data_IF_784097037027
#
_entry.id   IF_784097037027
#
_cell.length_a   1.000
_cell.length_b   1.000
_cell.length_c   1.000
_cell.angle_alpha   90.00
_cell.angle_beta   90.00
_cell.angle_gamma   90.00
#
_symmetry.space_group_name_H-M   'P 1'
#
loop_
_entity.id
_entity.type
_entity.pdbx_description
1 polymer ?
#
# COMPACT_ATOMS: atom_id res chain seq x y z
N UNK A 1 11.97 9.23 1.78
CA UNK A 1 10.88 8.65 2.31
C UNK A 1 10.70 7.69 2.21
N UNK A 2 9.34 6.81 2.71
CA UNK A 2 9.28 5.60 2.68
C UNK A 2 7.70 5.77 2.17
N UNK A 3 7.65 4.91 1.01
CA UNK A 3 6.10 4.15 0.47
C UNK A 3 5.63 3.01 1.01
N UNK A 4 4.67 2.99 1.13
CA UNK A 4 3.91 1.78 1.76
C UNK A 4 2.66 1.23 1.02
N UNK A 5 2.73 0.25 -0.06
CA UNK A 5 1.36 -0.21 -0.75
C UNK A 5 1.43 -1.89 -0.49
N UNK A 6 -0.44 -2.30 0.10
CA UNK A 6 -1.19 -3.61 0.55
C UNK A 6 -1.74 -3.64 -0.77
N UNK A 7 -1.92 -4.63 -1.87
CA UNK A 7 -2.58 -5.00 -2.52
C UNK A 7 -2.67 -6.80 -2.62
N UNK A 8 -3.99 -7.09 -3.46
CA UNK A 8 -4.18 -8.38 -3.72
C UNK A 8 -4.97 -8.54 -5.12
N UNK A 9 -3.38 -9.19 -5.79
CA UNK A 9 -3.71 -9.63 -7.05
C UNK A 9 -4.70 -10.81 -7.45
N UNK A 10 -5.46 -11.39 -6.76
CA UNK A 10 -6.12 -12.41 -6.68
C UNK A 10 -7.42 -11.93 -6.40
N UNK A 11 -8.09 -10.82 -6.59
CA UNK A 11 -9.48 -10.04 -6.46
C UNK A 11 -10.14 -10.49 -7.91
N UNK A 12 -11.42 -10.88 -7.83
CA UNK A 12 -11.88 -11.18 -9.22
C UNK A 12 -12.07 -10.08 -10.49
N UNK A 13 -11.66 -8.64 -9.79
CA UNK A 13 -12.35 -7.54 -11.27
C UNK A 13 -10.25 -7.48 -11.41
N UNK A 14 -9.05 -8.16 -10.87
CA UNK A 14 -8.06 -7.73 -11.12
C UNK A 14 -7.43 -7.48 -9.49
N UNK A 15 -6.06 -7.14 -9.83
CA UNK A 15 -5.28 -6.19 -8.66
C UNK A 15 -6.30 -5.14 -7.76
N UNK A 16 -6.76 -5.51 -6.60
CA UNK A 16 -7.44 -5.05 -5.77
C UNK A 16 -6.11 -4.02 -4.50
N UNK A 17 -6.29 -2.72 -5.12
CA UNK A 17 -5.01 -1.72 -3.98
C UNK A 17 -6.24 -1.85 -2.72
N UNK A 18 -5.78 -2.16 -1.55
CA UNK A 18 -6.27 -2.28 -0.23
C UNK A 18 -5.66 -1.12 0.80
N UNK A 19 -4.27 -0.43 0.15
CA UNK A 19 -3.56 0.55 1.09
C UNK A 19 -2.73 1.43 0.38
N UNK A 20 -2.33 2.39 0.58
CA UNK A 20 -1.41 3.33 -0.17
C UNK A 20 -0.98 4.28 0.74
N UNK A 21 0.24 4.08 0.87
CA UNK A 21 0.70 5.31 1.99
C UNK A 21 1.86 5.87 1.48
N UNK A 22 2.27 7.50 1.20
CA UNK A 22 3.68 7.14 1.01
C UNK A 22 4.14 8.98 1.49
N UNK A 23 5.16 9.37 1.50
CA UNK A 23 6.03 10.30 2.55
C UNK A 23 5.79 10.02 3.79
N UNK A 24 6.51 8.61 4.28
CA UNK A 24 6.63 8.25 5.05
C UNK A 24 7.97 8.72 5.64
N UNK A 25 8.29 9.29 7.07
CA UNK A 25 9.32 9.57 7.52
C UNK A 25 10.40 8.12 7.75
N UNK A 26 11.74 8.50 6.80
CA UNK A 26 12.68 6.97 6.98
C UNK A 26 12.96 6.77 8.13
N UNK A 27 12.66 7.36 9.11
CA UNK A 27 12.99 6.74 10.88
C UNK A 27 11.42 5.95 11.61
N UNK A 28 11.13 6.07 10.55
CA UNK A 28 9.90 4.74 11.24
C UNK A 28 10.11 3.59 10.93
N UNK A 29 10.44 2.74 12.34
CA UNK A 29 10.73 1.30 12.49
C UNK A 29 9.51 0.40 12.44
N UNK A 30 8.48 0.84 12.89
CA UNK A 30 7.25 -0.15 12.49
C UNK A 30 6.38 1.09 12.72
N UNK A 31 4.75 0.10 12.58
CA UNK A 31 3.45 0.70 12.23
C UNK A 31 2.82 -0.16 12.73
N UNK A 32 2.51 0.65 13.83
CA UNK A 32 1.32 -0.09 15.41
C UNK A 32 -0.30 -0.52 14.62
N UNK A 33 -0.59 -1.58 14.75
CA UNK A 33 -1.31 -2.33 14.63
C UNK A 33 -2.59 -1.96 14.57
N UNK A 34 -3.28 -1.21 13.82
CA UNK A 34 -4.64 -0.60 14.07
C UNK A 34 -4.54 0.64 13.81
N UNK A 35 -3.47 1.42 13.26
CA UNK A 35 -2.62 2.80 13.41
C UNK A 35 -2.39 3.05 11.90
N UNK A 36 -2.79 4.32 11.42
CA UNK A 36 -2.02 4.61 9.65
C UNK A 36 -0.29 4.79 10.46
N UNK A 37 0.52 4.85 9.54
CA UNK A 37 1.81 5.63 10.12
C UNK A 37 1.63 7.30 9.28
N UNK A 38 2.45 7.74 10.26
CA UNK A 38 2.85 9.59 9.29
C UNK A 38 3.13 9.55 8.03
N UNK A 39 2.48 10.00 7.25
CA UNK A 39 2.19 10.18 5.72
C UNK A 39 1.17 10.44 5.18
N UNK A 40 1.25 10.80 3.86
CA UNK A 40 0.02 10.99 2.97
C UNK A 40 -0.50 9.73 2.46
N UNK A 41 -1.65 9.49 2.92
CA UNK A 41 -3.28 8.84 2.65
C UNK A 41 -3.15 8.88 0.93
N UNK A 42 -2.51 7.65 0.56
CA UNK A 42 -3.61 7.59 -1.42
C UNK A 42 -4.78 6.99 -1.07
N UNK A 43 -5.07 6.91 -2.36
CA UNK A 43 -7.10 6.40 -2.67
C UNK A 43 -6.57 4.40 -2.87
N UNK A 44 -7.33 3.89 -2.13
CA UNK A 44 -7.49 2.80 -2.81
C UNK A 44 -8.70 2.21 -3.16
N UNK A 45 -8.75 0.73 -3.51
CA UNK A 45 -9.30 0.82 -5.01
C UNK A 45 -11.44 0.73 -4.44
N UNK A 46 -11.33 0.89 -3.38
CA UNK A 46 -12.79 1.00 -2.66
C UNK A 46 -13.18 2.37 -2.99
N UNK A 47 -11.88 3.50 -3.95
CA UNK A 47 -12.37 4.85 -4.10
C UNK A 47 -11.84 5.59 -2.84
N UNK A 48 -11.59 5.45 -1.66
CA UNK A 48 -11.98 6.05 -0.45
C UNK A 48 -10.01 5.88 0.09
N UNK A 49 -10.02 7.31 0.98
CA UNK A 49 -8.27 7.23 1.32
C UNK A 49 -7.93 6.07 2.86
N UNK A 50 -6.59 5.79 2.86
CA UNK A 50 -6.62 4.96 3.99
C UNK A 50 -6.25 3.42 3.90
N UNK A 51 -6.50 2.52 5.02
CA UNK A 51 -6.68 1.03 5.01
C UNK A 51 -7.76 0.71 4.56
N UNK A 52 -7.55 -0.29 3.94
CA UNK A 52 -9.12 -1.60 3.62
C UNK A 52 -8.91 -2.62 3.77
N UNK A 53 -9.25 -3.44 4.74
CA UNK A 53 -8.96 -4.21 5.41
C UNK A 53 -9.12 -5.77 4.16
N UNK A 54 -8.47 -6.97 4.23
CA UNK A 54 -8.96 -8.34 3.67
C UNK A 54 -10.14 -8.33 3.83
N UNK A 55 -11.17 -8.58 2.85
CA UNK A 55 -12.13 -9.27 2.79
C UNK A 55 -12.66 -9.61 1.81
N UNK A 56 -11.97 -10.56 1.09
CA UNK A 56 -12.20 -11.65 -0.34
C UNK A 56 -13.67 -11.98 -0.32
N UNK A 57 -14.18 -12.08 -1.28
CA UNK A 57 -15.55 -12.68 -1.36
C UNK A 57 -15.64 -14.42 -1.64
N UNK A 58 -14.35 -15.14 -1.74
CA UNK A 58 -14.45 -16.72 -1.61
C UNK A 58 -13.06 -16.98 -2.02
N UNK A 59 -12.77 -17.69 -1.49
CA UNK A 59 -11.49 -18.45 -1.14
C UNK A 59 -10.48 -17.67 -0.84
N UNK A 60 -9.15 -18.44 -1.07
CA UNK A 60 -7.68 -18.23 -0.10
C UNK A 60 -6.91 -16.65 -1.33
N UNK A 61 -7.40 -15.94 -0.54
CA UNK A 61 -6.54 -14.91 -1.60
C UNK A 61 -5.08 -14.00 -0.87
N UNK A 62 -4.43 -13.87 -1.63
CA UNK A 62 -2.80 -13.42 -1.00
C UNK A 62 -3.06 -11.80 -1.09
N UNK A 63 -2.26 -11.28 -0.43
CA UNK A 63 -1.78 -9.63 -0.16
C UNK A 63 -0.65 -9.37 0.20
N UNK A 64 0.04 -9.00 -0.68
CA UNK A 64 1.39 -8.23 -0.89
C UNK A 64 1.23 -7.01 -0.09
N UNK A 65 2.56 -7.02 0.60
CA UNK A 65 3.07 -5.47 1.67
C UNK A 65 4.19 -5.27 1.12
N UNK A 66 3.97 -3.85 -0.12
CA UNK A 66 5.41 -3.75 -0.76
C UNK A 66 5.73 -2.50 -0.31
N UNK A 67 7.02 -2.52 0.54
CA UNK A 67 7.18 -1.42 1.22
C UNK A 67 8.85 -0.60 0.10
N UNK A 68 9.01 0.71 -0.16
CA UNK A 68 9.30 1.07 -1.05
C UNK A 68 10.69 2.36 -0.13
N UNK A 69 11.54 2.53 -0.22
CA UNK A 69 12.58 3.19 0.57
C UNK A 69 13.31 4.45 -0.84
N UNK A 70 12.41 5.80 -0.71
CA UNK A 70 12.74 6.40 -1.57
C UNK A 70 13.65 7.79 -1.52
N UNK A 71 14.71 8.21 -2.21
CA UNK A 71 15.51 9.12 -2.41
C UNK A 71 15.44 10.30 -1.71
N UNK A 72 13.80 11.01 -2.54
CA UNK A 72 13.29 11.87 -2.10
C UNK A 72 11.88 11.90 -1.21
N UNK A 73 11.07 12.84 -0.69
CA UNK A 73 9.95 13.35 -0.75
C UNK A 73 8.94 13.34 -2.11
N UNK A 74 8.06 12.95 -1.97
CA UNK A 74 7.07 13.18 -3.28
C UNK A 74 6.20 14.31 -3.23
N UNK A 75 5.94 14.70 -3.86
CA UNK A 75 4.36 16.28 -4.19
C UNK A 75 3.53 15.91 -4.88
N UNK A 76 2.89 14.97 -4.38
CA UNK A 76 1.69 14.24 -4.50
C UNK A 76 0.58 14.64 -3.20
N UNK A 77 -0.76 15.24 -4.22
CA UNK A 77 -1.65 15.17 -3.01
C UNK A 77 -2.28 13.91 -2.47
N UNK A 78 -2.80 13.91 -1.47
CA UNK A 78 -4.04 12.97 -0.30
C UNK A 78 -4.94 12.23 -1.87
N UNK A 79 -4.86 10.66 -1.71
CA UNK A 79 -5.95 10.46 -2.35
C UNK A 79 -5.22 10.16 -3.78
N UNK A 80 -3.80 10.13 -3.89
CA UNK A 80 -3.14 9.86 -5.30
C UNK A 80 -2.97 8.65 -5.10
N UNK A 81 -3.28 7.55 -6.25
CA UNK A 81 -3.85 6.41 -6.69
C UNK A 81 -2.40 5.05 -6.93
N UNK A 82 -2.40 4.04 -6.21
CA UNK A 82 -0.92 3.38 -6.97
C UNK A 82 0.01 3.62 -8.07
N UNK A 83 -1.25 3.76 -9.19
CA UNK A 83 -1.24 3.76 -10.41
C UNK A 83 0.61 5.10 -10.53
N UNK A 84 -0.55 6.58 -10.07
CA UNK A 84 0.18 7.40 -10.47
C UNK A 84 1.29 7.66 -9.18
N UNK A 85 1.18 7.09 -8.05
CA UNK A 85 2.21 7.16 -6.80
C UNK A 85 3.81 6.04 -7.64
N UNK A 86 3.41 4.97 -7.66
CA UNK A 86 4.30 4.12 -8.82
C UNK A 86 4.99 4.99 -9.89
N UNK A 87 4.43 5.97 -10.88
CA UNK A 87 4.51 6.43 -11.72
C UNK A 87 6.09 7.42 -10.92
N UNK A 88 5.30 8.19 -10.33
CA UNK A 88 6.33 9.32 -9.40
C UNK A 88 7.29 8.98 -8.87
N UNK A 89 7.49 7.34 -8.66
CA UNK A 89 8.64 6.76 -7.44
C UNK A 89 9.60 6.04 -8.28
N UNK A 90 9.55 6.32 -9.74
CA UNK A 90 10.70 5.73 -10.61
C UNK A 90 11.17 6.99 -11.28
N UNK A 91 12.95 6.46 -10.84
CA UNK A 91 13.90 6.65 -10.60
C UNK A 91 14.44 7.31 -9.14
N UNK A 92 13.38 6.90 -8.49
CA UNK A 92 13.92 7.67 -6.92
C UNK A 92 13.92 6.30 -5.76
N UNK A 93 13.71 4.94 -6.49
CA UNK A 93 13.70 3.56 -5.59
C UNK A 93 14.92 3.20 -5.34
N UNK A 94 15.13 3.63 -3.29
CA UNK A 94 16.73 3.23 -3.28
C UNK A 94 16.62 1.68 -2.66
N UNK A 95 15.80 0.89 -2.55
CA UNK A 95 15.72 -0.53 -1.74
C UNK A 95 13.78 -0.87 -1.86
N UNK A 96 13.60 -1.73 -1.99
CA UNK A 96 12.43 -2.07 -1.99
C UNK A 96 12.73 -3.87 -1.13
N UNK A 97 11.38 -3.89 -0.08
CA UNK A 97 10.78 -4.74 0.27
C UNK A 97 9.58 -5.02 0.18
N UNK A 98 9.14 -7.04 0.35
CA UNK A 98 7.90 -7.27 0.12
C UNK A 98 8.00 -8.10 0.90
N UNK A 99 6.07 -8.21 1.26
CA UNK A 99 5.99 -9.33 2.45
C UNK A 99 4.63 -10.01 2.10
N UNK A 100 4.10 -11.31 1.68
CA UNK A 100 3.07 -11.95 1.13
C UNK A 100 2.24 -12.51 2.65
N UNK A 101 0.91 -12.73 2.60
CA UNK A 101 -0.09 -13.42 3.73
C UNK A 101 -1.29 -13.43 2.98
N UNK A 102 -1.21 -15.06 3.16
CA UNK A 102 -3.04 -15.13 2.99
C UNK A 102 -3.45 -14.81 3.65
N UNK A 103 -5.53 -14.89 3.65
CA UNK A 103 -6.40 -14.55 3.96
C UNK A 103 -7.46 -15.09 3.23
N UNK A 104 -8.11 -16.15 4.22
CA UNK A 104 -9.36 -17.03 3.44
C UNK A 104 -10.75 -16.68 4.66
N UNK A 105 -11.32 -16.21 3.49
CA UNK A 105 -12.72 -15.77 4.30
C UNK A 105 -13.46 -16.79 5.07
N UNK A 106 -13.95 -16.65 5.86
CA UNK A 106 -15.14 -17.91 6.82
C UNK A 106 -13.77 -18.48 7.62
N UNK A 107 -12.80 -18.16 7.42
CA UNK A 107 -11.72 -19.43 7.88
C UNK A 107 -11.66 -19.31 9.75
#
# INVERSE_FOLDING_TARGET
SLALVMDDPDAPVGTWDHWVVFNIPPSTKQIAKGTEPNGVAGRNSWGRTGYGGPCPPSGTHRYFFKLYALDTELNLPEGTTKKDLERAMQGHILAKAELMGNYKRGG
#
